data_IF_378850044243
#
_entry.id   IF_378850044243
#
_cell.length_a   1.000
_cell.length_b   1.000
_cell.length_c   1.000
_cell.angle_alpha   90.00
_cell.angle_beta   90.00
_cell.angle_gamma   90.00
#
_symmetry.space_group_name_H-M   'P 1'
#
loop_
_entity.id
_entity.type
_entity.pdbx_description
1 polymer ?
#
# COMPACT_ATOMS: atom_id res chain seq x y z
N UNK A 1 121.50 -40.71 -32.66
CA UNK A 1 121.85 -40.29 -31.09
C UNK A 1 120.16 -40.57 -30.79
N UNK A 2 119.38 -41.11 -29.57
CA UNK A 2 118.64 -41.59 -29.01
C UNK A 2 118.61 -40.66 -27.51
N UNK A 3 117.89 -39.69 -27.22
CA UNK A 3 118.30 -39.01 -25.72
C UNK A 3 117.55 -39.80 -25.00
N UNK A 4 118.03 -40.33 -24.16
CA UNK A 4 117.60 -41.41 -22.64
C UNK A 4 116.52 -40.50 -22.07
N UNK A 5 115.27 -40.30 -21.44
CA UNK A 5 114.52 -39.54 -21.00
C UNK A 5 114.73 -39.38 -18.94
N UNK A 6 115.59 -40.53 -19.23
CA UNK A 6 115.79 -40.69 -17.85
C UNK A 6 116.76 -40.02 -16.22
N UNK A 7 117.58 -38.57 -16.86
CA UNK A 7 117.93 -38.20 -16.52
C UNK A 7 118.01 -36.38 -16.35
N UNK A 8 116.92 -36.22 -15.71
CA UNK A 8 116.58 -34.77 -15.32
C UNK A 8 116.70 -34.61 -14.00
N UNK A 9 117.22 -34.28 -13.22
CA UNK A 9 117.74 -33.88 -12.27
C UNK A 9 117.46 -32.24 -12.20
N UNK A 10 116.48 -31.77 -12.20
CA UNK A 10 116.10 -30.23 -11.96
C UNK A 10 115.08 -30.17 -10.79
N UNK A 11 115.17 -29.49 -10.34
CA UNK A 11 114.26 -28.84 -8.94
C UNK A 11 112.53 -29.07 -9.30
N UNK A 12 111.83 -29.54 -8.93
CA UNK A 12 110.29 -29.73 -9.60
C UNK A 12 109.79 -28.69 -8.45
N UNK A 13 109.44 -27.72 -9.80
CA UNK A 13 108.76 -26.41 -9.43
C UNK A 13 107.28 -26.54 -9.24
N UNK A 14 107.13 -26.86 -7.89
CA UNK A 14 105.57 -26.39 -7.42
C UNK A 14 105.44 -25.44 -7.68
N UNK A 15 104.17 -25.05 -8.16
CA UNK A 15 103.51 -23.95 -9.20
C UNK A 15 101.96 -23.96 -7.85
N UNK A 16 101.66 -24.02 -6.67
CA UNK A 16 100.40 -23.60 -5.99
C UNK A 16 99.65 -22.65 -6.80
N UNK A 17 98.71 -22.88 -7.10
CA UNK A 17 97.37 -22.07 -7.60
C UNK A 17 96.45 -22.05 -6.22
N UNK A 18 96.40 -20.99 -5.43
CA UNK A 18 95.84 -20.13 -4.53
C UNK A 18 94.16 -20.00 -5.21
N UNK A 19 93.08 -20.49 -5.58
CA UNK A 19 91.90 -20.33 -6.31
C UNK A 19 91.24 -19.36 -5.23
N UNK A 20 90.98 -17.79 -5.50
CA UNK A 20 90.44 -17.56 -3.99
C UNK A 20 89.07 -18.14 -4.15
N UNK A 21 88.44 -18.42 -2.98
CA UNK A 21 86.74 -19.01 -3.20
C UNK A 21 85.67 -18.21 -3.78
N UNK A 22 84.54 -18.04 -4.52
CA UNK A 22 84.13 -17.27 -4.93
C UNK A 22 83.40 -17.13 -3.99
N UNK A 23 82.79 -15.53 -3.72
CA UNK A 23 81.99 -14.77 -2.89
C UNK A 23 80.67 -15.72 -2.41
N UNK A 24 80.08 -16.46 -3.09
CA UNK A 24 79.05 -17.01 -2.60
C UNK A 24 79.47 -18.19 -1.75
N UNK A 25 80.12 -18.76 -1.77
CA UNK A 25 81.01 -20.39 -0.90
C UNK A 25 81.26 -19.26 0.66
N UNK A 26 81.55 -18.34 0.78
CA UNK A 26 81.55 -17.61 2.15
C UNK A 26 80.42 -17.69 3.02
N UNK A 27 80.59 -18.16 3.68
CA UNK A 27 79.66 -18.36 5.23
C UNK A 27 78.70 -17.66 5.23
N UNK A 28 79.42 -16.00 5.26
CA UNK A 28 78.37 -14.55 5.79
C UNK A 28 77.60 -14.40 4.63
N UNK A 29 78.39 -15.00 3.01
CA UNK A 29 76.99 -14.21 1.73
C UNK A 29 75.60 -15.21 2.67
N UNK A 30 75.51 -16.26 2.68
CA UNK A 30 74.52 -17.15 2.90
C UNK A 30 73.79 -16.28 4.07
N UNK A 31 74.37 -15.63 5.24
CA UNK A 31 73.81 -15.24 6.26
C UNK A 31 72.89 -13.67 4.98
N UNK A 32 73.69 -12.93 5.02
CA UNK A 32 73.21 -11.53 4.32
C UNK A 32 72.15 -11.96 2.90
N UNK A 33 71.73 -13.22 2.23
CA UNK A 33 70.84 -13.70 1.61
C UNK A 33 69.52 -14.15 2.46
N UNK A 34 69.91 -14.50 3.59
CA UNK A 34 68.72 -15.19 4.28
C UNK A 34 67.95 -13.88 5.04
N UNK A 35 68.66 -13.01 5.59
CA UNK A 35 68.46 -11.28 5.91
C UNK A 35 67.55 -10.62 5.17
N UNK A 36 68.16 -10.66 3.75
CA UNK A 36 67.54 -10.05 2.72
C UNK A 36 65.66 -10.91 2.17
N UNK A 37 65.95 -11.99 2.24
CA UNK A 37 64.53 -12.80 1.82
C UNK A 37 63.67 -12.33 2.99
N UNK A 38 64.37 -12.53 4.17
CA UNK A 38 63.72 -12.33 5.53
C UNK A 38 63.06 -10.89 5.42
N UNK A 39 63.59 -9.80 5.12
CA UNK A 39 63.17 -8.49 5.03
C UNK A 39 62.19 -8.24 3.52
N UNK A 40 62.65 -8.84 2.67
CA UNK A 40 61.68 -8.66 1.53
C UNK A 40 60.45 -9.27 1.99
N UNK A 41 60.03 -10.96 2.57
CA UNK A 41 58.82 -11.36 2.92
C UNK A 41 58.11 -10.06 3.83
N UNK A 42 59.09 -9.83 5.09
CA UNK A 42 58.16 -8.68 6.11
C UNK A 42 57.29 -7.17 5.25
N UNK A 43 58.22 -6.75 4.05
CA UNK A 43 58.16 -5.46 3.52
C UNK A 43 56.88 -6.19 2.86
N UNK A 44 56.60 -7.22 1.89
CA UNK A 44 55.47 -7.73 1.57
C UNK A 44 54.49 -7.99 2.28
N UNK A 45 54.47 -8.69 3.53
CA UNK A 45 53.64 -9.26 4.28
C UNK A 45 52.75 -7.52 4.96
N UNK A 46 53.92 -6.55 5.10
CA UNK A 46 53.03 -5.30 5.64
C UNK A 46 52.64 -4.43 4.23
N UNK A 47 53.01 -4.73 3.30
CA UNK A 47 52.69 -4.50 2.33
C UNK A 47 50.92 -4.81 2.18
N UNK A 48 50.87 -6.27 2.18
CA UNK A 48 49.44 -6.93 1.94
C UNK A 48 48.56 -6.86 2.95
N UNK A 49 49.10 -6.15 4.09
CA UNK A 49 48.53 -5.96 5.36
C UNK A 49 47.37 -4.84 5.17
N UNK A 50 48.27 -3.84 4.76
CA UNK A 50 48.16 -2.48 4.65
C UNK A 50 46.67 -2.30 3.47
N UNK A 51 47.32 -3.14 2.17
CA UNK A 51 45.95 -3.42 1.27
C UNK A 51 45.06 -3.74 1.78
N UNK A 52 44.95 -5.30 2.50
CA UNK A 52 43.66 -5.32 3.26
C UNK A 52 42.81 -4.75 3.90
N UNK A 53 43.94 -3.60 5.10
CA UNK A 53 43.16 -2.51 5.69
C UNK A 53 42.65 -1.40 5.28
N UNK A 54 42.97 -0.82 3.91
CA UNK A 54 42.76 -0.42 3.20
C UNK A 54 41.27 -0.65 2.66
N UNK A 55 41.58 -1.76 2.25
CA UNK A 55 40.17 -2.24 1.21
C UNK A 55 38.87 -2.75 2.13
N UNK A 56 39.56 -3.30 3.30
CA UNK A 56 38.05 -3.14 4.63
C UNK A 56 37.48 -1.45 4.51
N UNK A 57 38.68 -0.77 5.11
CA UNK A 57 38.16 0.87 5.25
C UNK A 57 37.05 1.38 4.27
N UNK A 58 37.60 1.07 3.14
CA UNK A 58 36.65 1.37 1.46
C UNK A 58 35.59 0.48 1.84
N UNK A 59 35.51 -0.27 1.96
CA UNK A 59 34.08 -1.43 1.84
C UNK A 59 33.10 -0.71 2.94
N UNK A 60 33.88 -0.80 4.54
CA UNK A 60 32.88 -0.58 5.07
C UNK A 60 32.34 1.20 5.35
N UNK A 61 32.77 1.96 4.52
CA UNK A 61 32.55 3.61 3.82
C UNK A 61 31.93 3.34 2.80
N UNK A 62 31.49 2.40 2.28
CA UNK A 62 30.56 1.93 1.03
C UNK A 62 29.46 1.56 1.51
N UNK A 63 29.55 0.85 2.36
CA UNK A 63 28.04 0.21 3.09
C UNK A 63 28.00 0.95 4.19
N UNK A 64 28.22 2.47 4.41
CA UNK A 64 27.76 3.25 5.18
C UNK A 64 26.89 4.11 4.73
N UNK A 65 27.34 4.47 3.46
CA UNK A 65 27.07 5.03 2.56
C UNK A 65 25.84 4.46 2.02
N UNK A 66 25.37 3.75 1.62
CA UNK A 66 24.42 2.40 0.77
C UNK A 66 23.63 2.28 2.19
N UNK A 67 23.80 2.11 3.31
CA UNK A 67 23.09 2.27 4.16
C UNK A 67 21.95 3.64 4.67
N UNK A 68 22.82 4.23 4.51
CA UNK A 68 22.74 5.69 4.71
C UNK A 68 21.21 6.08 3.73
N UNK A 69 21.66 6.19 2.52
CA UNK A 69 20.87 5.92 1.12
C UNK A 69 19.49 5.35 0.87
N UNK A 70 20.05 4.45 1.57
CA UNK A 70 18.62 3.39 1.64
C UNK A 70 17.75 3.77 2.42
N UNK A 71 17.85 4.15 4.00
CA UNK A 71 17.56 4.95 5.26
C UNK A 71 16.65 6.19 4.76
N UNK A 72 17.28 6.72 3.92
CA UNK A 72 17.15 8.02 3.49
C UNK A 72 15.82 7.96 2.45
N UNK A 73 15.99 7.18 1.56
CA UNK A 73 14.71 6.66 0.17
C UNK A 73 13.50 5.83 1.27
N UNK A 74 14.09 5.27 1.89
CA UNK A 74 12.51 4.28 2.99
C UNK A 74 12.07 5.47 3.62
N UNK A 75 12.52 6.53 4.11
CA UNK A 75 11.39 7.36 4.58
C UNK A 75 11.10 8.08 4.08
N UNK A 76 11.58 8.63 2.87
CA UNK A 76 10.58 9.06 1.77
C UNK A 76 9.73 8.47 1.13
N UNK A 77 9.72 6.92 0.98
CA UNK A 77 8.61 6.22 0.60
C UNK A 77 7.71 6.50 1.68
N UNK A 78 8.08 5.78 2.97
CA UNK A 78 6.77 6.16 4.05
C UNK A 78 6.04 7.34 4.06
N UNK A 79 6.59 8.57 4.15
CA UNK A 79 5.95 9.80 4.13
C UNK A 79 4.94 9.92 2.72
N UNK A 80 5.64 9.81 2.10
CA UNK A 80 4.84 9.24 0.43
C UNK A 80 3.79 8.48 0.65
N UNK A 81 3.87 7.21 1.25
CA UNK A 81 2.72 6.53 1.61
C UNK A 81 1.62 6.83 2.42
N UNK A 82 1.96 7.18 3.81
CA UNK A 82 1.13 7.95 4.44
C UNK A 82 0.14 9.09 3.80
N UNK A 83 1.01 10.28 2.83
CA UNK A 83 0.37 10.94 2.19
C UNK A 83 -0.61 10.53 1.25
N UNK A 84 -0.59 9.09 0.38
CA UNK A 84 -1.07 8.75 -0.40
C UNK A 84 -2.31 8.08 0.65
N UNK A 85 -2.15 7.34 1.28
CA UNK A 85 -3.34 6.73 2.83
C UNK A 85 -4.50 7.89 2.90
N UNK A 86 -3.99 8.87 3.14
CA UNK A 86 -4.69 10.17 3.65
C UNK A 86 -5.22 10.57 2.66
N UNK A 87 -5.08 11.01 1.64
CA UNK A 87 -5.56 11.26 0.59
C UNK A 87 -6.59 10.28 -0.09
N UNK A 88 -6.14 9.08 -0.29
CA UNK A 88 -7.46 7.66 -0.55
C UNK A 88 -8.19 7.90 0.35
N UNK A 89 -8.27 8.13 1.64
CA UNK A 89 -9.29 7.73 2.65
C UNK A 89 -10.61 9.50 2.68
N UNK A 90 -9.72 10.09 2.28
CA UNK A 90 -10.51 11.62 1.42
C UNK A 90 -11.29 11.30 0.37
N UNK A 91 -10.36 10.96 -0.54
CA UNK A 91 -11.69 10.32 -1.90
C UNK A 91 -12.92 9.57 -1.49
N UNK A 92 -12.33 8.62 -0.61
CA UNK A 92 -13.35 7.52 -0.32
C UNK A 92 -14.92 8.51 0.86
N UNK A 93 -14.36 9.02 1.20
CA UNK A 93 -15.20 9.97 1.91
C UNK A 93 -16.01 10.87 0.87
N UNK A 94 -15.40 11.21 0.25
CA UNK A 94 -16.16 12.18 -0.94
C UNK A 94 -17.00 11.54 -1.79
N UNK A 95 -16.48 10.37 -2.12
CA UNK A 95 -17.36 9.64 -3.03
C UNK A 95 -18.62 8.62 -2.38
N UNK A 96 -18.35 8.49 -1.02
CA UNK A 96 -19.83 8.39 0.01
C UNK A 96 -20.61 8.83 -0.23
N UNK A 97 -19.68 10.55 0.17
CA UNK A 97 -20.68 11.70 0.56
C UNK A 97 -21.54 11.97 -0.87
N UNK A 98 -20.94 12.00 -2.33
CA UNK A 98 -21.38 12.04 -3.53
C UNK A 98 -22.56 10.91 -4.00
N UNK A 99 -22.54 9.82 -3.37
CA UNK A 99 -23.26 8.44 -3.76
C UNK A 99 -24.38 8.74 -2.98
N UNK A 100 -24.57 9.05 -1.57
CA UNK A 100 -25.46 9.37 -0.77
C UNK A 100 -26.34 10.70 -1.50
N UNK A 101 -25.52 12.14 -2.20
CA UNK A 101 -25.88 12.66 -2.79
C UNK A 101 -26.71 12.58 -3.68
N UNK A 102 -26.69 11.26 -4.78
CA UNK A 102 -27.28 11.51 -5.94
C UNK A 102 -28.05 10.42 -5.40
N UNK A 103 -28.12 9.73 -4.32
CA UNK A 103 -29.29 8.61 -4.37
C UNK A 103 -30.33 9.11 -3.59
N UNK A 104 -30.35 9.31 -2.16
CA UNK A 104 -31.13 10.43 -1.20
C UNK A 104 -30.99 11.79 -1.38
N UNK A 105 -32.88 12.00 -0.93
CA UNK A 105 -33.41 13.27 -0.88
C UNK A 105 -32.75 14.10 0.16
N UNK A 106 -32.18 15.41 -0.53
CA UNK A 106 -31.55 16.46 0.57
C UNK A 106 -32.64 16.99 1.82
N UNK A 107 -33.96 16.69 1.78
CA UNK A 107 -34.87 17.46 2.43
C UNK A 107 -34.69 15.90 3.54
N UNK A 108 -35.39 14.89 3.08
CA UNK A 108 -35.67 14.31 3.78
C UNK A 108 -35.12 12.65 4.14
N UNK A 109 -34.05 12.58 3.36
CA UNK A 109 -32.87 11.63 3.39
C UNK A 109 -33.61 10.10 3.49
N UNK A 110 -34.76 10.25 2.58
CA UNK A 110 -35.40 9.13 1.80
C UNK A 110 -34.15 8.93 0.71
N UNK A 111 -34.44 7.76 -0.08
CA UNK A 111 -34.04 6.78 -1.00
C UNK A 111 -35.00 8.57 -2.25
N UNK A 112 -34.22 8.72 -3.01
CA UNK A 112 -34.93 9.66 -4.17
C UNK A 112 -35.25 8.92 -5.10
N UNK A 113 -36.26 9.77 -6.22
CA UNK A 113 -36.84 9.02 -7.14
C UNK A 113 -35.55 8.05 -7.94
N UNK A 114 -34.60 8.75 -8.48
CA UNK A 114 -33.64 8.04 -9.04
C UNK A 114 -33.07 6.74 -8.20
N UNK A 115 -33.10 6.78 -7.24
CA UNK A 115 -32.87 5.63 -6.66
C UNK A 115 -33.74 5.08 -6.49
N UNK A 116 -34.87 5.01 -6.36
CA UNK A 116 -36.03 4.25 -6.24
C UNK A 116 -36.71 3.21 -7.62
N UNK A 117 -36.29 4.33 -8.56
CA UNK A 117 -36.44 3.55 -9.82
C UNK A 117 -35.75 2.97 -10.26
N UNK A 118 -34.12 3.12 -9.47
CA UNK A 118 -32.66 1.74 -9.78
C UNK A 118 -33.41 0.64 -9.16
N UNK A 119 -34.01 0.95 -7.82
CA UNK A 119 -34.24 -0.51 -7.35
C UNK A 119 -35.62 -1.31 -7.71
N UNK A 120 -36.56 0.11 -7.80
CA UNK A 120 -37.98 -0.56 -8.39
C UNK A 120 -37.09 -2.14 -9.55
N UNK A 121 -36.21 -1.48 -10.66
CA UNK A 121 -35.85 -1.78 -12.04
C UNK A 121 -35.09 -3.63 -11.60
N UNK A 122 -34.69 -3.40 -10.48
CA UNK A 122 -33.99 -4.59 -10.03
C UNK A 122 -34.88 -5.66 -9.35
N UNK A 123 -35.28 -5.23 -8.53
CA UNK A 123 -36.51 -6.04 -8.09
C UNK A 123 -37.59 -6.67 -8.63
N UNK A 124 -38.23 -5.99 -9.68
CA UNK A 124 -39.27 -6.40 -10.76
C UNK A 124 -38.44 -7.43 -11.43
N UNK A 125 -37.06 -7.67 -12.20
CA UNK A 125 -36.63 -8.76 -12.69
C UNK A 125 -36.51 -9.70 -11.80
N UNK A 126 -36.61 -9.69 -10.48
CA UNK A 126 -35.96 -10.60 -9.38
C UNK A 126 -37.60 -11.39 -9.27
N UNK A 127 -38.43 -10.71 -8.87
CA UNK A 127 -39.85 -10.95 -8.55
C UNK A 127 -40.38 -11.49 -10.17
N UNK A 128 -39.65 -11.14 -10.90
CA UNK A 128 -40.38 -11.82 -12.00
C UNK A 128 -39.98 -13.27 -12.60
N UNK A 129 -38.42 -13.28 -12.38
CA UNK A 129 -37.45 -14.87 -12.18
C UNK A 129 -38.35 -15.70 -11.20
N UNK A 130 -38.64 -15.08 -9.73
CA UNK A 130 -38.91 -15.85 -8.80
C UNK A 130 -40.51 -16.37 -8.82
N UNK A 131 -41.07 -15.44 -9.78
CA UNK A 131 -42.85 -15.57 -9.79
C UNK A 131 -43.72 -15.19 -8.83
N UNK A 132 -43.13 -14.46 -7.72
CA UNK A 132 -43.73 -13.83 -6.76
C UNK A 132 -44.13 -12.70 -7.33
N UNK A 133 -44.97 -11.84 -6.38
CA UNK A 133 -45.63 -10.45 -6.88
C UNK A 133 -44.54 -9.27 -6.07
N UNK A 134 -44.38 -8.19 -6.77
CA UNK A 134 -44.09 -7.34 -6.12
C UNK A 134 -44.67 -6.14 -5.94
N UNK A 135 -45.13 -5.83 -4.35
CA UNK A 135 -45.97 -4.83 -3.80
C UNK A 135 -45.59 -3.26 -3.87
N UNK A 136 -46.22 -2.34 -4.69
CA UNK A 136 -46.10 -1.00 -4.27
C UNK A 136 -46.99 -0.06 -4.14
N UNK A 137 -46.60 0.66 -2.84
CA UNK A 137 -47.48 2.18 -2.81
C UNK A 137 -47.19 2.87 -3.36
N UNK A 138 -47.84 4.42 -3.29
CA UNK A 138 -47.91 5.40 -3.71
C UNK A 138 -48.32 5.91 -2.38
N UNK A 139 -47.85 6.82 -2.06
CA UNK A 139 -48.67 7.97 -1.25
C UNK A 139 -48.24 9.24 -0.99
N UNK A 140 -49.29 10.63 -0.60
CA UNK A 140 -49.24 11.48 -1.29
C UNK A 140 -49.80 12.45 -0.03
N UNK A 141 -49.19 13.68 0.40
CA UNK A 141 -49.98 14.27 1.58
C UNK A 141 -51.53 15.17 1.22
N UNK A 142 -52.43 14.69 1.86
CA UNK A 142 -53.29 15.40 1.38
C UNK A 142 -53.21 16.98 1.95
N UNK A 143 -54.18 17.99 1.10
CA UNK A 143 -53.70 19.30 1.84
C UNK A 143 -52.75 19.87 1.80
N UNK A 144 -51.24 19.30 1.14
CA UNK A 144 -49.77 19.80 2.11
C UNK A 144 -49.75 21.42 1.48
N UNK A 145 -50.08 21.71 0.20
CA UNK A 145 -50.43 22.79 -0.46
C UNK A 145 -51.25 24.14 0.26
N UNK A 146 -52.26 23.62 1.30
CA UNK A 146 -53.27 24.48 1.88
C UNK A 146 -51.85 24.09 3.62
N UNK A 147 -51.22 23.63 3.94
CA UNK A 147 -50.39 23.36 4.92
C UNK A 147 -49.26 24.73 4.95
N UNK A 148 -48.87 24.74 3.88
CA UNK A 148 -47.34 25.30 3.00
C UNK A 148 -48.22 27.47 3.53
N UNK A 149 -49.23 27.12 2.42
CA UNK A 149 -50.17 28.82 2.27
C UNK A 149 -50.48 29.34 3.83
N UNK A 150 -50.48 28.24 5.01
CA UNK A 150 -51.28 29.11 5.98
C UNK A 150 -50.29 29.28 7.02
N UNK A 151 -49.02 28.51 7.02
CA UNK A 151 -48.11 28.27 7.93
C UNK A 151 -46.66 28.80 7.49
N UNK A 152 -45.90 28.31 6.37
CA UNK A 152 -44.84 28.38 5.80
C UNK A 152 -44.08 27.20 5.12
N UNK A 153 -43.64 27.57 4.00
CA UNK A 153 -42.78 26.72 3.24
C UNK A 153 -41.65 25.73 4.51
N UNK A 154 -41.29 26.43 5.44
CA UNK A 154 -40.71 25.51 6.66
C UNK A 154 -41.73 24.83 7.47
N UNK A 155 -43.24 24.89 7.61
CA UNK A 155 -43.97 24.24 8.19
C UNK A 155 -43.81 22.84 7.31
N UNK A 156 -44.34 23.28 5.95
CA UNK A 156 -44.16 21.95 5.07
C UNK A 156 -43.16 21.17 5.08
N UNK A 157 -41.50 21.57 4.68
CA UNK A 157 -40.73 21.10 4.96
C UNK A 157 -40.79 20.28 6.10
N UNK A 158 -40.84 20.77 7.77
CA UNK A 158 -41.13 20.00 8.77
C UNK A 158 -41.99 18.86 8.81
N UNK A 159 -43.38 18.98 8.26
CA UNK A 159 -44.08 17.94 7.75
C UNK A 159 -43.68 16.63 6.76
N UNK A 160 -42.76 17.08 5.58
CA UNK A 160 -42.47 16.14 5.35
C UNK A 160 -41.45 15.10 5.86
N UNK A 161 -40.01 15.85 6.63
CA UNK A 161 -39.25 15.20 7.40
C UNK A 161 -40.05 14.52 8.54
N UNK A 162 -41.16 14.37 9.17
CA UNK A 162 -41.95 13.75 9.94
C UNK A 162 -42.27 12.51 9.37
N UNK A 163 -43.11 12.83 8.58
CA UNK A 163 -44.01 12.00 7.41
C UNK A 163 -42.36 10.74 7.38
N UNK A 164 -41.20 10.90 6.73
CA UNK A 164 -40.07 10.99 5.88
C UNK A 164 -39.36 9.60 7.21
N UNK A 165 -39.61 10.17 8.35
CA UNK A 165 -38.89 9.18 9.48
C UNK A 165 -39.46 8.35 10.06
N UNK A 166 -41.29 8.47 9.86
CA UNK A 166 -42.23 7.27 10.42
C UNK A 166 -42.27 5.64 8.85
N UNK A 167 -42.14 6.64 7.43
CA UNK A 167 -41.61 5.61 6.64
C UNK A 167 -40.40 4.96 6.59
N UNK A 168 -39.27 5.39 7.13
CA UNK A 168 -38.35 5.11 7.25
C UNK A 168 -38.16 4.05 8.41
N UNK A 169 -38.86 4.27 9.10
CA UNK A 169 -39.25 3.31 9.94
C UNK A 169 -39.59 2.02 9.81
N UNK A 170 -41.55 2.20 9.55
CA UNK A 170 -41.91 1.19 9.19
C UNK A 170 -41.34 0.52 7.45
N UNK A 171 -40.79 0.66 7.04
CA UNK A 171 -40.26 0.01 5.70
C UNK A 171 -38.58 -0.30 6.13
N UNK A 172 -37.78 -0.63 7.05
CA UNK A 172 -36.76 -0.56 7.33
C UNK A 172 -36.43 -2.52 7.06
N UNK A 173 -37.56 -3.37 7.69
CA UNK A 173 -37.49 -4.32 7.27
C UNK A 173 -38.47 -4.99 5.92
N UNK A 174 -39.20 -4.58 5.50
CA UNK A 174 -39.91 -4.43 4.67
C UNK A 174 -39.60 -3.91 2.69
N UNK A 175 -38.37 -3.09 2.97
CA UNK A 175 -37.84 -2.88 1.51
C UNK A 175 -37.64 -1.00 1.69
N UNK A 176 -38.14 -0.38 0.60
CA UNK A 176 -37.38 1.04 0.13
C UNK A 176 -38.81 1.57 0.29
N UNK A 177 -38.59 2.95 1.49
CA UNK A 177 -39.14 4.06 1.30
C UNK A 177 -38.22 4.89 -0.14
N UNK A 178 -39.39 5.31 -0.78
CA UNK A 178 -38.63 7.01 -1.11
C UNK A 178 -39.19 8.12 -1.42
N UNK A 179 -38.67 9.25 -1.26
CA UNK A 179 -39.60 10.51 -2.16
C UNK A 179 -39.18 10.44 -3.23
N UNK A 180 -40.77 10.79 -4.12
CA UNK A 180 -40.83 10.90 -5.55
C UNK A 180 -40.70 11.96 -5.93
N UNK A 181 -41.26 13.05 -5.89
CA UNK A 181 -41.68 14.09 -6.29
C UNK A 181 -42.22 15.17 -4.95
N UNK A 182 -42.27 16.10 -5.02
CA UNK A 182 -42.87 16.95 -3.63
C UNK A 182 -43.59 16.85 -2.55
N UNK A 183 -44.62 16.59 -2.53
CA UNK A 183 -45.24 15.88 -2.03
C UNK A 183 -45.43 13.99 -1.85
N UNK A 184 -44.78 13.60 -2.77
CA UNK A 184 -45.20 12.16 -2.94
C UNK A 184 -44.31 11.32 -2.61
N UNK A 185 -44.65 9.86 -2.09
CA UNK A 185 -43.97 9.23 -1.73
C UNK A 185 -44.07 7.82 -2.41
N UNK A 186 -42.94 6.65 -2.24
CA UNK A 186 -42.93 5.49 -3.00
C UNK A 186 -42.92 4.49 -1.78
N UNK A 187 -43.54 3.56 -1.58
CA UNK A 187 -43.39 2.47 -0.84
C UNK A 187 -42.94 1.46 -2.11
N UNK A 188 -41.96 0.75 -1.36
CA UNK A 188 -41.45 -0.76 -2.50
C UNK A 188 -41.19 -1.69 -1.71
N UNK A 189 -41.91 -2.76 -1.46
CA UNK A 189 -41.67 -3.95 -0.95
C UNK A 189 -40.97 -5.06 -1.39
N UNK A 190 -39.81 -5.49 -0.77
CA UNK A 190 -39.11 -6.58 -1.62
C UNK A 190 -38.76 -7.68 -0.91
N UNK A 191 -39.66 -7.13 -0.11
CA UNK A 191 -39.61 -8.58 1.51
C UNK A 191 -40.92 -8.42 2.21
N UNK A 192 -42.44 -8.31 1.59
CA UNK A 192 -43.57 -8.77 2.34
C UNK A 192 -44.18 -9.11 0.80
N UNK A 193 -45.56 -10.04 1.48
CA UNK A 193 -46.34 -10.78 1.01
C UNK A 193 -47.37 -9.25 0.66
N UNK A 194 -48.12 -9.16 -0.57
CA UNK A 194 -49.07 -8.68 -0.79
C UNK A 194 -50.22 -7.46 0.49
N UNK A 195 -50.28 -9.12 1.13
CA UNK A 195 -51.34 -8.47 2.62
C UNK A 195 -50.39 -8.27 3.74
N UNK A 196 -48.83 -8.30 3.75
CA UNK A 196 -48.45 -7.55 4.75
C UNK A 196 -48.20 -5.99 4.11
N UNK A 197 -48.22 -5.70 2.62
CA UNK A 197 -47.75 -4.74 2.55
C UNK A 197 -48.94 -3.70 2.64
N UNK A 198 -50.25 -4.58 2.25
CA UNK A 198 -50.97 -3.33 2.82
C UNK A 198 -51.96 -3.17 4.84
N UNK A 199 -51.01 -4.29 5.47
CA UNK A 199 -51.14 -4.03 6.68
C UNK A 199 -50.39 -2.44 6.87
N UNK A 200 -48.83 -2.49 6.46
CA UNK A 200 -48.12 -1.64 6.87
C UNK A 200 -48.05 -0.67 6.14
N UNK A 201 -49.26 -0.30 5.02
CA UNK A 201 -49.51 0.73 4.44
C UNK A 201 -50.64 1.54 5.56
N UNK A 202 -51.58 0.29 5.81
CA UNK A 202 -52.67 1.26 7.04
C UNK A 202 -52.21 1.65 8.60
N UNK A 203 -50.56 0.86 8.94
CA UNK A 203 -50.39 1.22 10.34
C UNK A 203 -49.40 2.55 9.86
N UNK A 204 -48.33 2.82 8.79
CA UNK A 204 -48.28 4.05 8.08
C UNK A 204 -48.70 5.35 8.12
N UNK A 205 -50.35 5.10 7.48
CA UNK A 205 -51.38 5.54 7.46
C UNK A 205 -52.08 6.23 8.81
N UNK A 206 -51.94 5.32 10.05
CA UNK A 206 -52.33 5.74 10.69
C UNK A 206 -51.44 6.57 11.86
N UNK A 207 -50.36 6.06 11.83
CA UNK A 207 -49.02 7.12 12.50
C UNK A 207 -49.00 8.00 11.60
N UNK A 208 -49.06 8.28 10.67
CA UNK A 208 -48.64 10.10 10.12
C UNK A 208 -49.76 10.69 10.68
N UNK A 209 -51.45 10.01 10.34
CA UNK A 209 -52.54 10.93 10.74
C UNK A 209 -52.21 11.03 12.47
N UNK A 210 -51.69 10.64 12.93
CA UNK A 210 -51.28 11.05 14.60
C UNK A 210 -50.22 12.16 14.74
N UNK A 211 -49.62 12.44 13.97
CA UNK A 211 -48.29 13.72 14.01
C UNK A 211 -48.98 14.78 14.29
N UNK A 212 -48.34 15.47 15.17
CA UNK A 212 -49.11 16.65 15.33
C UNK A 212 -48.27 18.03 15.12
#
# INVERSE_FOLDING_TARGET
ASLDPANFTGPIATLEFQVAPHWWERRGSWVAIALMVLAIGLLLHRRRVRELARNERRLAAEVLRQTEELSARNHQLEEANQANHALLETIRVQADAYARQAREDSLTQLANRRACMEVLAAARTDAALEGQPLPLALADLDHFKQLNDRHSHAAGDAALVAVAQVLKEEMQAYGLAARFGGEEFVLLFTDASPDQARRICEDVRIRIAALR
#
